data_IF_857548643822
#
_entry.id   IF_857548643822
#
_cell.length_a   1.000
_cell.length_b   1.000
_cell.length_c   1.000
_cell.angle_alpha   90.00
_cell.angle_beta   90.00
_cell.angle_gamma   90.00
#
_symmetry.space_group_name_H-M   'P 1'
#
loop_
_entity.id
_entity.type
_entity.pdbx_description
1 polymer ?
#
# COMPACT_ATOMS: atom_id res chain seq x y z
N UNK A 1 8.86 -5.32 -0.64
CA UNK A 1 8.44 -4.01 -0.53
C UNK A 1 6.96 -4.28 -0.46
N UNK A 2 6.02 -3.44 -0.04
CA UNK A 2 4.71 -2.78 -0.05
C UNK A 2 4.16 -1.75 -0.93
N UNK A 3 3.39 -1.93 -1.65
CA UNK A 3 2.42 -0.83 -2.45
C UNK A 3 1.54 -0.13 -2.10
N UNK A 4 1.22 1.28 -2.00
CA UNK A 4 -0.11 1.40 -1.57
C UNK A 4 -0.34 3.13 -3.00
N UNK A 5 -1.58 3.20 -2.95
CA UNK A 5 -1.85 4.76 -3.34
C UNK A 5 -2.23 5.38 -2.79
N UNK A 6 -1.42 6.40 -2.72
CA UNK A 6 -1.33 7.65 -1.93
C UNK A 6 -2.85 8.45 -2.40
N UNK A 7 -3.75 9.36 -1.36
CA UNK A 7 -4.66 9.74 -1.55
C UNK A 7 -4.42 11.08 -1.23
N UNK A 8 -3.38 11.10 -0.68
CA UNK A 8 -2.76 13.06 0.38
C UNK A 8 -1.87 12.74 0.28
N UNK A 9 -1.10 13.92 0.47
CA UNK A 9 0.37 13.49 0.84
C UNK A 9 1.10 13.43 2.73
N UNK A 10 1.47 12.47 2.33
CA UNK A 10 2.27 11.95 3.70
C UNK A 10 3.45 11.86 3.75
N UNK A 11 3.78 12.53 4.82
CA UNK A 11 5.35 12.61 5.52
C UNK A 11 5.48 11.71 6.49
N UNK A 12 6.65 11.11 6.69
CA UNK A 12 7.26 10.18 8.26
C UNK A 12 8.29 9.52 8.14
N UNK A 13 9.04 9.77 9.39
CA UNK A 13 10.04 9.97 9.39
C UNK A 13 10.27 8.31 10.36
N UNK A 14 11.08 7.70 10.03
CA UNK A 14 11.75 6.56 11.16
C UNK A 14 12.61 6.44 11.73
N UNK A 15 11.97 6.68 13.25
CA UNK A 15 13.62 7.04 14.45
C UNK A 15 13.79 5.58 14.55
N UNK A 16 13.60 4.05 13.81
CA UNK A 16 14.42 2.98 13.85
C UNK A 16 15.46 3.17 12.72
N UNK A 17 15.19 3.67 11.90
CA UNK A 17 16.13 3.95 10.66
C UNK A 17 16.68 4.85 10.57
N UNK A 18 16.15 5.93 10.74
CA UNK A 18 17.03 7.12 10.41
C UNK A 18 16.73 8.02 9.27
N UNK A 19 15.53 7.53 8.66
CA UNK A 19 15.27 7.78 7.55
C UNK A 19 13.54 8.64 7.29
N UNK A 20 13.79 9.45 6.59
CA UNK A 20 12.46 9.84 5.92
C UNK A 20 12.21 10.11 5.03
N UNK A 21 10.59 9.20 4.51
CA UNK A 21 9.83 9.51 3.45
C UNK A 21 8.74 9.79 3.18
N UNK A 22 8.69 10.76 2.02
CA UNK A 22 7.41 11.63 1.84
C UNK A 22 6.64 11.07 0.61
N UNK A 23 5.43 10.90 0.64
CA UNK A 23 4.40 10.36 -0.71
C UNK A 23 3.54 11.45 -1.08
N UNK A 24 3.71 11.65 -2.05
CA UNK A 24 2.20 12.44 -2.75
C UNK A 24 1.59 11.53 -3.49
N UNK A 25 0.80 12.54 -3.11
CA UNK A 25 -1.07 11.84 -3.91
C UNK A 25 -0.86 11.38 -5.49
N UNK A 26 -1.00 10.41 -5.73
CA UNK A 26 -0.95 10.10 -7.15
C UNK A 26 -1.90 9.09 -7.42
N UNK A 27 -2.41 8.34 -8.36
CA UNK A 27 -3.44 7.47 -8.55
C UNK A 27 -2.17 6.24 -9.01
N UNK A 28 -1.19 6.05 -9.36
CA UNK A 28 -0.33 4.90 -9.17
C UNK A 28 -0.09 4.80 -8.12
N UNK A 29 -0.23 3.34 -7.74
CA UNK A 29 1.02 2.61 -6.80
C UNK A 29 1.94 3.22 -6.57
N UNK A 30 3.10 3.66 -5.47
CA UNK A 30 4.05 3.97 -4.86
C UNK A 30 4.34 2.76 -4.12
N UNK A 31 5.89 2.58 -4.34
CA UNK A 31 6.42 1.42 -3.51
C UNK A 31 7.13 2.18 -2.58
N UNK A 32 6.83 1.41 -1.27
CA UNK A 32 7.70 2.25 0.24
C UNK A 32 7.73 1.15 1.13
N UNK A 33 8.49 1.28 2.25
CA UNK A 33 8.66 -0.04 3.10
C UNK A 33 7.40 0.22 3.42
N UNK A 34 7.54 -0.98 4.14
CA UNK A 34 5.84 -2.05 4.89
C UNK A 34 5.27 -0.34 6.16
N UNK A 35 6.42 -0.47 7.04
CA UNK A 35 6.49 0.32 8.13
C UNK A 35 5.93 1.41 7.67
N UNK A 36 6.11 2.38 6.55
CA UNK A 36 5.25 4.16 5.98
C UNK A 36 4.29 3.68 5.70
N UNK A 37 3.63 2.31 4.73
CA UNK A 37 2.66 2.29 4.12
C UNK A 37 1.96 2.19 5.11
N UNK A 38 1.87 1.12 6.52
CA UNK A 38 1.02 0.84 7.23
C UNK A 38 0.93 1.95 8.21
N UNK A 39 1.81 3.20 8.25
CA UNK A 39 1.55 4.64 9.22
C UNK A 39 1.05 5.40 8.20
N UNK A 40 0.61 5.22 6.72
CA UNK A 40 -0.06 6.20 6.45
C UNK A 40 -1.43 5.54 6.19
N UNK A 41 -1.71 4.30 5.67
CA UNK A 41 -3.01 3.64 5.80
C UNK A 41 -3.94 3.89 6.98
N UNK A 42 -3.08 4.14 8.07
CA UNK A 42 -3.65 4.17 9.54
C UNK A 42 -3.91 5.72 9.96
N UNK A 43 -3.07 6.65 9.02
CA UNK A 43 -3.41 7.57 8.92
C UNK A 43 -4.83 7.99 8.06
N UNK A 44 -5.24 7.13 7.36
CA UNK A 44 -6.22 7.27 6.26
C UNK A 44 -5.92 8.17 5.36
N UNK A 45 -4.35 8.30 4.84
CA UNK A 45 -3.53 9.18 3.92
C UNK A 45 -2.83 8.09 2.92
N UNK A 46 -3.13 6.94 2.90
CA UNK A 46 -3.11 5.88 1.86
C UNK A 46 -3.82 4.73 1.86
N UNK A 47 -4.31 4.07 0.25
CA UNK A 47 -4.65 2.54 0.29
C UNK A 47 -3.86 1.65 0.31
N UNK A 48 -3.85 0.27 0.90
CA UNK A 48 -3.25 -0.76 0.50
C UNK A 48 -3.48 -0.96 -0.71
N UNK A 49 -1.83 -1.30 -1.70
CA UNK A 49 -2.67 -1.70 -3.35
C UNK A 49 -2.40 -3.45 -2.75
N UNK A 50 -3.08 -4.51 -2.77
CA UNK A 50 -3.21 -5.69 -2.83
C UNK A 50 -1.43 -6.01 -3.56
N UNK A 51 -0.51 -6.77 -3.10
CA UNK A 51 0.59 -7.51 -3.67
C UNK A 51 -0.35 -8.06 -4.85
N UNK A 52 0.58 -7.66 -5.64
CA UNK A 52 -0.05 -8.49 -6.91
C UNK A 52 0.34 -10.35 -7.12
N UNK A 53 -0.87 -10.89 -6.31
CA UNK A 53 -0.33 -12.32 -6.50
C UNK A 53 -0.66 -12.42 -7.95
N UNK A 54 0.33 -13.03 -8.34
CA UNK A 54 0.02 -13.70 -10.03
C UNK A 54 -1.23 -14.37 -10.06
N UNK A 55 -2.52 -13.45 -10.79
CA UNK A 55 -3.34 -14.00 -10.88
C UNK A 55 -3.52 -15.51 -11.33
N UNK A 56 -2.75 -16.93 -11.14
CA UNK A 56 -2.96 -17.83 -10.72
C UNK A 56 -3.68 -18.15 -9.89
N UNK A 57 -5.27 -18.58 -10.53
CA UNK A 57 -6.29 -19.25 -9.96
C UNK A 57 -6.58 -19.23 -8.73
N UNK A 58 -7.64 -18.11 -8.83
CA UNK A 58 -9.02 -18.14 -8.38
C UNK A 58 -10.26 -18.97 -8.91
N UNK A 59 -10.08 -20.33 -8.78
CA UNK A 59 -11.51 -20.85 -9.36
C UNK A 59 -12.48 -20.35 -8.63
N UNK A 60 -13.33 -19.85 -9.50
CA UNK A 60 -14.61 -19.75 -9.20
C UNK A 60 -15.69 -20.78 -8.49
N UNK A 61 -16.00 -20.50 -7.25
CA UNK A 61 -16.91 -21.00 -6.29
C UNK A 61 -18.23 -20.45 -6.97
N UNK A 62 -19.12 -21.44 -7.69
CA UNK A 62 -20.58 -21.03 -7.44
C UNK A 62 -20.73 -21.47 -9.58
N UNK A 63 -21.75 -22.66 -9.55
CA UNK A 63 -23.39 -23.05 -10.07
C UNK A 63 -23.36 -24.42 -9.48
N UNK A 64 -24.36 -24.56 -8.38
CA UNK A 64 -25.64 -24.44 -8.52
C UNK A 64 -26.46 -24.93 -9.29
N UNK A 65 -27.09 -26.09 -9.85
CA UNK A 65 -28.03 -27.35 -9.41
C UNK A 65 -28.28 -28.56 -9.59
#
# INVERSE_FOLDING_TARGET
>A
MAKAIFTREFHYTSMTRNAGWSAYPKDDPQYYPREFIDAAVKAGCATESPPSVRKGRAKPAAEAD
#
